data_IF_450472696009
#
_entry.id   IF_450472696009
#
_cell.length_a   1.000
_cell.length_b   1.000
_cell.length_c   1.000
_cell.angle_alpha   90.00
_cell.angle_beta   90.00
_cell.angle_gamma   90.00
#
_symmetry.space_group_name_H-M   'P 1'
#
loop_
_entity.id
_entity.type
_entity.pdbx_description
1 polymer ?
#
# COMPACT_ATOMS: atom_id res chain seq x y z
N UNK A 1 0.66 0.83 11.04
CA UNK A 1 0.39 -0.40 10.50
C UNK A 1 -1.51 -0.75 11.56
N UNK A 2 -1.96 -0.38 11.59
CA UNK A 2 -3.15 -0.93 12.09
C UNK A 2 -3.70 -2.49 11.82
N UNK A 3 -3.06 -3.74 12.54
CA UNK A 3 -2.95 -4.75 12.27
C UNK A 3 -2.97 -5.38 13.29
N UNK A 4 -2.77 -4.80 14.31
CA UNK A 4 -2.67 -5.27 15.63
C UNK A 4 -3.65 -6.62 16.30
N UNK A 5 -4.36 -6.68 16.23
CA UNK A 5 -5.81 -7.62 16.48
C UNK A 5 -5.96 -8.71 15.74
N UNK A 6 -5.08 -8.94 14.60
CA UNK A 6 -5.28 -9.88 13.81
C UNK A 6 -3.97 -11.05 14.50
N UNK A 7 -2.96 -10.31 14.78
CA UNK A 7 -1.56 -11.39 15.63
C UNK A 7 -2.42 -12.57 16.34
N UNK A 8 -3.29 -12.49 16.81
CA UNK A 8 -4.01 -14.25 17.43
C UNK A 8 -4.82 -14.63 16.80
N UNK A 9 -4.83 -14.32 15.15
CA UNK A 9 -5.74 -15.00 14.13
C UNK A 9 -4.81 -15.45 13.41
N UNK A 10 -3.53 -15.58 13.29
CA UNK A 10 -2.38 -16.09 12.26
C UNK A 10 -2.93 -17.22 11.86
N UNK A 11 -2.92 -18.53 12.11
CA UNK A 11 -3.29 -19.70 12.36
C UNK A 11 -4.91 -19.92 12.04
N UNK A 12 -5.77 -19.31 11.40
CA UNK A 12 -7.06 -18.86 11.25
C UNK A 12 -7.39 -19.29 9.60
N UNK A 13 -8.29 -19.90 9.48
CA UNK A 13 -8.42 -20.17 7.96
C UNK A 13 -10.29 -19.56 7.39
N UNK A 14 -10.06 -18.54 6.62
CA UNK A 14 -11.34 -18.09 6.58
C UNK A 14 -11.44 -17.25 5.33
N UNK A 15 -12.42 -16.77 4.99
CA UNK A 15 -12.60 -15.47 4.34
C UNK A 15 -12.31 -14.28 4.58
N UNK A 16 -10.94 -13.93 4.22
CA UNK A 16 -10.52 -12.89 4.84
C UNK A 16 -10.80 -11.48 3.95
N UNK A 17 -10.99 -11.36 2.95
CA UNK A 17 -11.88 -10.72 2.06
C UNK A 17 -13.19 -9.84 2.79
N UNK A 18 -13.35 -10.88 3.46
CA UNK A 18 -15.01 -10.62 4.07
C UNK A 18 -15.05 -10.11 5.84
N UNK A 19 -14.32 -10.35 6.13
CA UNK A 19 -13.59 -10.05 7.81
C UNK A 19 -12.84 -8.77 7.79
N UNK A 20 -11.70 -8.39 6.84
CA UNK A 20 -11.37 -6.81 6.85
C UNK A 20 -12.04 -5.77 6.36
N UNK A 21 -11.76 -5.11 7.01
CA UNK A 21 -12.37 -3.46 6.08
C UNK A 21 -11.29 -3.42 4.92
N UNK A 22 -11.80 -2.93 3.85
CA UNK A 22 -10.73 -2.38 2.94
C UNK A 22 -9.68 -1.79 3.24
N UNK A 23 -9.40 -0.59 4.51
CA UNK A 23 -8.61 0.10 4.59
C UNK A 23 -7.17 -1.18 5.24
N UNK A 24 -7.48 -2.37 5.67
CA UNK A 24 -6.93 -3.43 6.15
C UNK A 24 -6.26 -4.20 5.57
N UNK A 25 -7.43 -4.52 4.38
CA UNK A 25 -7.08 -5.24 3.44
C UNK A 25 -5.78 -4.69 2.26
N UNK A 26 -6.02 -3.41 2.28
CA UNK A 26 -4.56 -2.11 1.49
C UNK A 26 -3.60 -2.80 2.31
N UNK A 27 -3.41 -2.12 3.83
CA UNK A 27 -2.51 -2.23 4.45
C UNK A 27 -1.51 -3.76 4.43
N UNK A 28 -2.71 -4.74 4.29
CA UNK A 28 -2.03 -6.30 4.24
C UNK A 28 -1.30 -6.68 2.99
N UNK A 29 -2.23 -6.09 2.05
CA UNK A 29 -1.63 -6.12 0.32
C UNK A 29 -0.28 -5.19 0.52
N UNK A 30 -0.01 -4.10 1.39
CA UNK A 30 1.63 -3.67 1.28
C UNK A 30 1.79 -4.64 2.62
N UNK A 31 1.83 -4.73 3.37
CA UNK A 31 2.47 -5.71 4.02
C UNK A 31 3.30 -6.85 3.49
N UNK A 32 2.11 -7.63 1.93
CA UNK A 32 2.95 -8.37 1.44
C UNK A 32 4.04 -8.11 0.36
N UNK A 33 3.73 -6.75 -0.16
CA UNK A 33 4.88 -6.37 -1.02
C UNK A 33 6.19 -6.32 -0.47
N UNK A 34 6.37 -5.31 0.70
CA UNK A 34 7.34 -5.16 2.05
C UNK A 34 7.89 -6.61 2.52
N UNK A 35 6.95 -7.76 2.39
CA UNK A 35 7.91 -9.19 2.84
C UNK A 35 8.40 -10.24 1.42
N UNK A 36 7.55 -10.07 0.13
CA UNK A 36 8.20 -9.97 -1.03
C UNK A 36 9.46 -9.99 -1.26
N UNK A 37 9.41 -8.19 -1.34
CA UNK A 37 10.57 -7.41 -2.01
C UNK A 37 10.50 -7.60 -3.72
N UNK A 38 9.72 -7.22 -4.18
CA UNK A 38 10.03 -7.35 -5.84
C UNK A 38 10.84 -6.34 -5.96
N UNK A 39 11.43 -6.32 -6.99
CA UNK A 39 11.92 -5.41 -8.13
C UNK A 39 10.78 -4.19 -8.73
N UNK A 40 9.72 -4.64 -8.48
CA UNK A 40 8.58 -3.72 -9.56
C UNK A 40 6.77 -3.74 -9.04
N UNK A 41 6.52 -2.95 -8.36
CA UNK A 41 5.30 -2.47 -7.32
C UNK A 41 4.87 -1.57 -8.45
N UNK A 42 3.04 -2.56 -8.71
CA UNK A 42 2.31 -1.43 -9.41
C UNK A 42 1.11 -1.35 -8.25
N UNK A 43 0.47 -0.09 -8.26
CA UNK A 43 -0.23 0.11 -7.11
C UNK A 43 -1.50 0.89 -7.39
N UNK A 44 -2.07 0.05 -8.00
CA UNK A 44 -3.54 0.74 -8.83
C UNK A 44 -4.53 1.25 -7.30
N UNK A 45 -4.74 2.42 -7.31
CA UNK A 45 -5.12 2.99 -6.24
C UNK A 45 -5.60 2.04 -4.96
N UNK A 46 -4.14 1.88 -4.67
CA UNK A 46 -3.76 0.93 -3.34
C UNK A 46 -4.21 1.33 -1.75
N UNK A 47 -4.54 2.43 -2.03
CA UNK A 47 -4.32 3.56 -0.44
C UNK A 47 -5.65 4.14 -0.58
N UNK A 48 -6.55 4.31 -1.26
CA UNK A 48 -7.98 4.83 -1.42
C UNK A 48 -8.73 4.93 -0.09
N UNK A 49 -8.35 3.67 0.71
CA UNK A 49 -9.38 3.42 1.65
C UNK A 49 -8.50 3.69 3.11
N UNK A 50 -7.73 4.63 2.70
CA UNK A 50 -6.68 4.94 3.96
C UNK A 50 -6.90 6.52 4.38
N UNK A 51 -6.49 7.23 5.39
CA UNK A 51 -6.58 8.37 5.61
C UNK A 51 -4.68 8.86 4.69
N UNK A 52 -5.21 10.18 5.04
CA UNK A 52 -3.89 10.77 4.11
C UNK A 52 -2.33 10.25 4.92
N UNK A 53 -2.33 10.17 6.31
CA UNK A 53 -1.09 10.02 7.28
C UNK A 53 -0.53 8.65 7.27
N UNK A 54 -1.57 7.67 7.06
CA UNK A 54 -1.12 6.01 6.73
C UNK A 54 -1.29 6.08 5.16
N UNK A 55 -1.40 6.78 4.27
CA UNK A 55 -0.88 6.66 2.98
C UNK A 55 0.61 7.61 3.08
N UNK A 56 0.72 8.08 3.28
CA UNK A 56 2.49 9.01 3.49
C UNK A 56 3.06 8.10 3.64
N UNK A 57 2.24 7.34 5.03
CA UNK A 57 3.59 6.48 5.97
C UNK A 57 3.94 4.90 5.28
N UNK A 58 3.31 4.52 4.48
CA UNK A 58 3.22 3.56 3.28
C UNK A 58 3.98 3.78 2.29
N UNK A 59 4.15 4.93 1.57
CA UNK A 59 4.63 5.55 0.52
C UNK A 59 6.11 5.67 1.18
N UNK A 60 6.33 6.23 2.20
CA UNK A 60 7.30 6.66 3.11
C UNK A 60 8.53 5.25 3.40
N UNK A 61 7.83 4.15 3.36
CA UNK A 61 8.13 2.68 3.38
C UNK A 61 8.67 1.70 2.38
N UNK A 62 7.76 2.46 1.63
CA UNK A 62 8.50 2.07 -0.14
C UNK A 62 9.97 2.80 -0.25
N UNK A 63 9.94 3.84 -0.17
CA UNK A 63 11.36 4.09 -0.14
C UNK A 63 12.51 3.77 0.44
N UNK A 64 11.70 3.33 1.55
CA UNK A 64 12.98 3.16 2.49
C UNK A 64 13.03 1.35 2.52
N UNK A 65 12.07 0.70 2.20
CA UNK A 65 12.39 -0.77 2.26
C UNK A 65 12.43 -1.32 1.04
N UNK A 66 12.25 -0.43 -0.23
CA UNK A 66 12.35 -1.39 -1.37
C UNK A 66 13.03 0.09 -2.05
N UNK A 67 14.74 0.70 -2.11
CA UNK A 67 14.82 2.03 -2.63
C UNK A 67 15.26 1.36 -4.04
N UNK A 68 15.39 0.47 -4.62
CA UNK A 68 15.74 0.06 -6.07
C UNK A 68 14.67 -0.39 -6.64
N UNK A 69 13.41 -0.72 -5.86
CA UNK A 69 12.61 -0.93 -6.54
C UNK A 69 11.67 -0.17 -7.39
N UNK A 70 10.76 -0.28 -8.52
CA UNK A 70 10.37 0.50 -9.91
C UNK A 70 8.71 0.55 -9.31
N UNK A 71 8.33 1.86 -8.62
CA UNK A 71 7.48 1.90 -8.14
C UNK A 71 6.22 2.65 -8.83
N UNK A 72 5.39 2.33 -9.65
CA UNK A 72 4.10 3.07 -10.45
C UNK A 72 2.80 3.02 -10.09
N UNK A 73 2.38 3.97 -9.44
CA UNK A 73 1.50 4.08 -8.54
C UNK A 73 -0.02 4.93 -9.71
N UNK A 74 -1.18 4.50 -9.56
CA UNK A 74 -2.40 5.17 -9.93
C UNK A 74 -2.75 5.63 -8.49
N UNK A 75 -3.02 7.22 -8.60
CA UNK A 75 -3.53 7.60 -7.50
C UNK A 75 -4.35 9.16 -7.95
N UNK A 76 -4.98 9.51 -6.95
CA UNK A 76 -5.82 10.71 -6.96
C UNK A 76 -5.91 12.17 -5.96
N UNK A 77 -4.42 11.88 -5.09
CA UNK A 77 -4.22 12.63 -4.45
C UNK A 77 -2.28 13.32 -4.95
N UNK A 78 -2.31 14.61 -5.01
CA UNK A 78 -1.18 15.27 -5.13
C UNK A 78 0.09 15.06 -4.01
N UNK A 79 -0.75 14.55 -2.29
CA UNK A 79 0.33 14.52 -1.62
C UNK A 79 1.43 13.14 -1.80
N UNK A 80 0.76 12.45 -2.31
CA UNK A 80 2.00 11.03 -3.42
C UNK A 80 2.97 11.94 -4.21
N UNK A 81 3.06 12.83 -5.01
CA UNK A 81 3.57 13.68 -5.81
C UNK A 81 4.77 13.32 -5.50
N UNK A 82 5.20 13.94 -3.74
CA UNK A 82 6.56 13.86 -3.08
C UNK A 82 7.04 12.33 -3.24
N UNK A 83 6.67 11.53 -3.57
CA UNK A 83 7.27 9.85 -3.58
C UNK A 83 7.62 9.46 -5.25
N UNK A 84 7.16 10.24 -6.50
CA UNK A 84 7.65 9.95 -7.52
C UNK A 84 8.37 10.92 -8.15
N UNK A 85 9.32 10.16 -8.87
CA UNK A 85 10.36 10.72 -9.80
C UNK A 85 9.90 11.71 -11.03
N UNK A 86 8.25 11.07 -11.28
CA UNK A 86 7.74 11.18 -12.79
C UNK A 86 6.45 11.29 -12.05
N UNK A 87 5.62 12.16 -12.56
CA UNK A 87 4.44 12.06 -12.69
C UNK A 87 4.17 12.62 -13.66
N UNK A 88 3.02 11.50 -14.52
CA UNK A 88 1.74 11.54 -15.72
C UNK A 88 0.14 11.78 -15.55
N UNK A 89 0.35 12.58 -15.93
CA UNK A 89 -1.53 13.81 -16.02
C UNK A 89 -2.09 12.99 -17.16
N UNK A 90 -3.59 11.98 -17.36
CA UNK A 90 -4.09 11.43 -18.32
C UNK A 90 -4.85 12.62 -18.77
N UNK A 91 -4.97 13.43 -19.57
CA UNK A 91 -5.94 14.94 -20.30
C UNK A 91 -6.71 14.32 -21.22
N UNK A 92 -7.78 13.97 -21.28
CA UNK A 92 -8.87 13.42 -22.66
C UNK A 92 -8.88 14.62 -23.88
#
# INVERSE_FOLDING_TARGET
MHLEGLTEKLDTTAVWQQQLSPGEQQRLAFARVFLHAPEVVLLDEATSALDPANETRLYALLDEKLPDALVISIAHRDALEAFHSRSITLAR
#
